data_IF_952762719691
#
_entry.id   IF_952762719691
#
_cell.length_a   1.000
_cell.length_b   1.000
_cell.length_c   1.000
_cell.angle_alpha   90.00
_cell.angle_beta   90.00
_cell.angle_gamma   90.00
#
_symmetry.space_group_name_H-M   'P 1'
#
loop_
_entity.id
_entity.type
_entity.pdbx_description
1 polymer ?
#
# COMPACT_ATOMS: atom_id res chain seq x y z
N UNK A 1 61.97 58.02 -43.23
CA UNK A 1 60.78 57.53 -42.84
C UNK A 1 60.84 55.98 -41.89
N UNK A 2 60.90 56.26 -40.33
CA UNK A 2 60.58 54.42 -40.04
C UNK A 2 59.47 54.89 -39.00
N UNK A 3 58.77 54.21 -38.75
CA UNK A 3 57.14 53.90 -37.66
C UNK A 3 57.39 53.48 -36.87
N UNK A 4 57.60 53.83 -35.89
CA UNK A 4 57.17 53.31 -34.52
C UNK A 4 55.75 52.67 -33.71
N UNK A 5 56.36 51.28 -33.96
CA UNK A 5 54.99 50.55 -33.40
C UNK A 5 54.70 51.00 -31.82
N UNK A 6 53.81 51.68 -31.58
CA UNK A 6 53.60 51.91 -30.12
C UNK A 6 52.79 50.44 -29.50
N UNK A 7 53.51 50.24 -28.18
CA UNK A 7 53.68 49.03 -27.58
C UNK A 7 52.39 48.81 -26.93
N UNK A 8 51.64 47.78 -27.15
CA UNK A 8 50.54 47.06 -26.35
C UNK A 8 50.78 46.98 -24.58
N UNK A 9 50.06 47.87 -24.49
CA UNK A 9 49.85 47.57 -22.79
C UNK A 9 49.25 46.17 -22.24
N UNK A 10 50.17 45.10 -22.04
CA UNK A 10 49.26 43.99 -21.31
C UNK A 10 48.03 44.35 -20.62
N UNK A 11 47.10 44.24 -21.02
CA UNK A 11 45.70 43.87 -20.20
C UNK A 11 46.06 42.68 -19.23
N UNK A 12 45.89 42.85 -18.28
CA UNK A 12 46.07 41.52 -17.15
C UNK A 12 44.66 41.29 -17.35
N UNK A 13 44.89 39.80 -17.58
CA UNK A 13 43.56 38.88 -17.48
C UNK A 13 42.93 39.20 -16.53
N UNK A 14 41.40 39.42 -16.65
CA UNK A 14 40.08 39.98 -15.80
C UNK A 14 40.24 38.92 -14.73
N UNK A 15 40.30 39.44 -13.44
CA UNK A 15 40.14 38.79 -11.97
C UNK A 15 39.49 37.48 -12.39
N UNK A 16 40.10 36.17 -12.45
CA UNK A 16 38.69 34.99 -12.12
C UNK A 16 37.18 35.38 -11.64
N UNK A 17 35.86 34.93 -12.18
CA UNK A 17 34.96 35.47 -11.55
C UNK A 17 35.38 35.23 -10.23
N UNK A 18 34.39 35.71 -9.08
CA UNK A 18 34.62 35.47 -8.11
C UNK A 18 33.59 34.15 -7.45
N UNK A 19 34.54 32.79 -6.62
CA UNK A 19 33.70 31.67 -6.56
C UNK A 19 32.64 31.36 -5.74
N UNK A 20 31.66 31.49 -6.78
CA UNK A 20 30.10 31.61 -6.05
C UNK A 20 29.77 30.32 -5.35
N UNK A 21 28.59 30.63 -4.27
CA UNK A 21 28.38 30.06 -3.24
C UNK A 21 27.63 28.86 -4.08
N UNK A 22 27.17 27.51 -4.16
CA UNK A 22 26.76 26.39 -4.93
C UNK A 22 26.81 25.29 -3.77
N UNK A 23 24.99 24.69 -4.26
CA UNK A 23 24.76 23.87 -3.25
C UNK A 23 25.16 22.55 -4.03
N UNK A 24 25.83 21.92 -3.73
CA UNK A 24 26.74 20.54 -4.28
C UNK A 24 25.65 19.50 -4.14
N UNK A 25 25.29 19.08 -3.13
CA UNK A 25 24.07 18.16 -2.67
C UNK A 25 23.15 18.16 -1.63
N UNK A 26 22.20 17.51 -1.29
CA UNK A 26 21.31 17.79 -0.88
C UNK A 26 20.62 15.97 -0.30
N UNK A 27 20.74 15.67 1.26
CA UNK A 27 20.36 14.61 1.43
C UNK A 27 19.09 14.35 2.72
N UNK A 28 18.29 13.51 2.71
CA UNK A 28 17.26 13.41 4.26
C UNK A 28 17.47 12.28 5.05
N UNK A 29 16.65 12.02 5.69
CA UNK A 29 16.69 10.86 6.92
C UNK A 29 15.49 11.54 7.67
N UNK A 30 14.28 9.89 7.24
CA UNK A 30 12.81 10.08 7.95
C UNK A 30 13.28 9.84 9.47
N UNK A 31 13.04 10.25 10.61
CA UNK A 31 13.18 9.78 12.06
C UNK A 31 12.01 8.72 12.37
N UNK A 32 12.35 8.33 13.65
CA UNK A 32 11.27 7.38 14.67
C UNK A 32 11.05 7.89 15.83
N UNK A 33 9.94 8.42 15.88
CA UNK A 33 9.34 9.09 16.90
C UNK A 33 9.19 8.15 18.11
N UNK A 34 8.98 6.73 17.61
CA UNK A 34 9.49 5.49 19.33
C UNK A 34 10.55 5.67 19.77
N UNK A 35 11.68 6.00 18.91
CA UNK A 35 13.09 6.28 19.74
C UNK A 35 13.64 7.86 19.81
N UNK A 36 12.77 8.89 19.87
CA UNK A 36 12.95 10.22 19.84
C UNK A 36 14.10 10.58 18.85
N UNK A 37 14.03 10.10 17.66
CA UNK A 37 15.01 10.33 16.33
C UNK A 37 13.67 11.49 15.98
N UNK A 38 14.73 12.46 15.33
CA UNK A 38 14.01 13.48 14.63
C UNK A 38 14.10 13.63 12.76
N UNK A 39 13.26 14.38 12.28
CA UNK A 39 13.81 13.75 10.67
C UNK A 39 15.08 14.96 10.76
N UNK A 40 16.05 14.60 10.19
CA UNK A 40 17.21 15.42 9.53
C UNK A 40 17.11 15.36 7.86
N UNK A 41 17.87 17.17 7.32
CA UNK A 41 17.86 17.46 6.19
C UNK A 41 19.20 18.18 6.45
N UNK A 42 20.18 17.28 5.22
CA UNK A 42 21.59 17.91 5.40
C UNK A 42 21.46 18.47 3.69
N UNK A 43 22.70 19.84 4.08
CA UNK A 43 23.04 20.20 2.42
C UNK A 43 24.23 21.00 2.44
N UNK A 44 25.35 20.12 1.79
CA UNK A 44 26.29 20.30 1.16
C UNK A 44 26.80 21.24 -0.03
N UNK A 45 27.66 22.47 0.94
CA UNK A 45 27.83 23.62 -0.06
C UNK A 45 29.78 23.44 -0.93
N UNK A 46 29.81 24.09 -1.87
CA UNK A 46 30.93 23.99 -2.02
C UNK A 46 31.84 24.80 -1.34
N UNK A 47 31.55 25.64 -0.24
CA UNK A 47 32.55 26.68 0.47
C UNK A 47 31.66 26.82 1.52
N UNK A 48 32.10 27.56 2.63
CA UNK A 48 32.08 27.50 3.89
C UNK A 48 30.97 28.76 4.10
N UNK A 49 29.60 28.32 4.65
CA UNK A 49 28.20 29.20 4.44
C UNK A 49 28.09 29.29 6.06
N UNK A 50 27.18 30.62 6.46
CA UNK A 50 26.16 30.73 7.26
C UNK A 50 24.58 31.13 7.02
N UNK A 51 24.03 30.34 7.51
CA UNK A 51 22.50 30.58 7.23
C UNK A 51 22.20 31.69 7.67
N UNK A 52 21.07 32.70 6.93
CA UNK A 52 19.80 33.22 6.88
C UNK A 52 19.04 32.90 7.66
N UNK A 53 18.19 32.60 6.68
CA UNK A 53 16.98 31.60 6.90
C UNK A 53 16.78 30.44 6.00
N UNK A 54 15.47 30.11 6.39
CA UNK A 54 14.74 28.49 6.02
C UNK A 54 13.67 28.56 5.95
N UNK A 55 12.94 28.46 4.99
CA UNK A 55 11.67 28.72 5.13
C UNK A 55 10.66 27.18 4.51
N UNK A 56 9.92 26.52 4.61
CA UNK A 56 8.95 25.70 4.42
C UNK A 56 8.16 26.79 3.49
N UNK A 57 7.95 26.56 1.97
CA UNK A 57 6.98 26.86 1.06
C UNK A 57 5.83 26.24 1.10
N UNK A 58 5.47 25.49 2.09
CA UNK A 58 4.06 25.28 2.25
C UNK A 58 3.47 25.69 3.02
N UNK A 59 2.43 25.61 3.03
CA UNK A 59 1.53 26.52 4.31
C UNK A 59 0.73 25.20 4.64
N UNK A 60 1.28 24.06 4.99
CA UNK A 60 0.75 22.65 5.77
C UNK A 60 1.20 22.92 7.01
N UNK A 61 2.11 23.58 7.31
CA UNK A 61 3.00 24.00 8.80
C UNK A 61 3.44 25.01 9.07
N UNK A 62 3.67 25.68 10.64
CA UNK A 62 4.83 26.86 10.60
C UNK A 62 5.98 25.74 11.32
N UNK A 63 6.92 25.09 10.61
CA UNK A 63 7.70 24.57 11.13
C UNK A 63 8.75 25.51 12.24
N UNK A 64 8.61 24.89 13.83
CA UNK A 64 10.10 25.44 14.46
C UNK A 64 11.58 24.41 13.66
N UNK A 65 12.31 24.88 12.91
CA UNK A 65 13.30 24.50 12.26
C UNK A 65 14.04 24.52 12.84
N UNK A 66 15.22 23.53 13.74
CA UNK A 66 16.27 23.61 14.13
C UNK A 66 17.41 23.54 13.32
N UNK A 67 18.65 24.60 13.72
CA UNK A 67 19.79 24.04 12.51
C UNK A 67 20.87 24.45 12.99
N UNK A 68 21.79 23.22 12.87
CA UNK A 68 23.35 23.53 12.55
C UNK A 68 24.00 23.59 11.52
N UNK A 69 25.79 24.02 11.35
CA UNK A 69 26.16 23.98 10.64
C UNK A 69 27.46 23.27 11.06
N UNK A 70 27.92 22.39 10.37
CA UNK A 70 29.00 21.35 10.19
C UNK A 70 30.04 21.46 9.03
N UNK A 71 30.95 20.71 9.60
CA UNK A 71 32.25 19.94 8.65
C UNK A 71 32.78 21.45 7.88
N UNK A 72 33.45 22.48 8.66
CA UNK A 72 34.47 23.40 8.78
C UNK A 72 33.05 24.82 7.73
N UNK A 73 31.70 24.55 8.16
CA UNK A 73 30.96 25.72 7.29
C UNK A 73 30.48 25.09 6.24
N UNK A 74 30.41 24.20 5.59
CA UNK A 74 30.39 23.37 4.13
C UNK A 74 29.02 22.52 4.12
N UNK A 75 28.49 22.31 5.46
CA UNK A 75 27.50 21.64 5.70
C UNK A 75 26.19 21.97 6.42
N UNK A 76 25.29 22.22 6.06
CA UNK A 76 23.70 23.37 6.84
C UNK A 76 22.92 21.49 6.84
N UNK A 77 22.39 21.32 8.47
CA UNK A 77 21.97 20.43 8.89
C UNK A 77 20.81 20.62 9.49
N UNK A 78 19.52 20.52 9.64
CA UNK A 78 18.43 21.25 9.80
C UNK A 78 16.98 19.93 10.04
N UNK A 79 16.23 20.16 11.04
CA UNK A 79 15.58 19.28 11.69
C UNK A 79 14.37 19.86 12.27
N UNK A 80 13.45 19.21 13.03
CA UNK A 80 12.35 19.36 13.94
C UNK A 80 11.31 19.41 12.87
N UNK A 81 11.06 18.78 11.16
CA UNK A 81 9.59 19.29 10.60
C UNK A 81 8.78 18.28 11.63
N UNK A 82 7.90 18.72 12.36
CA UNK A 82 6.89 17.90 13.44
C UNK A 82 5.54 17.69 12.07
N UNK A 83 5.16 18.29 11.38
CA UNK A 83 4.09 18.21 10.55
C UNK A 83 5.02 17.33 9.62
N UNK A 84 5.94 16.43 9.39
CA UNK A 84 6.07 16.06 8.09
C UNK A 84 5.20 14.22 7.80
N UNK A 85 4.64 13.99 7.01
CA UNK A 85 4.23 13.15 7.08
C UNK A 85 4.31 12.06 5.90
N UNK A 86 5.07 10.52 5.73
CA UNK A 86 4.67 9.76 4.63
C UNK A 86 3.97 10.08 3.00
N UNK A 87 4.59 10.04 1.81
CA UNK A 87 3.99 10.47 0.70
C UNK A 87 4.18 11.81 0.02
N UNK A 88 4.65 12.75 0.56
CA UNK A 88 4.43 14.05 0.48
C UNK A 88 5.65 14.85 -0.05
N UNK A 89 5.71 16.11 -0.43
CA UNK A 89 7.04 16.36 -0.73
C UNK A 89 6.72 18.12 0.35
N UNK A 90 8.21 18.14 0.62
CA UNK A 90 8.84 19.74 1.38
C UNK A 90 9.60 20.20 0.49
N UNK A 91 9.30 21.02 0.28
CA UNK A 91 10.27 22.35 -0.40
C UNK A 91 10.49 23.02 0.54
N UNK A 92 11.67 23.92 0.59
CA UNK A 92 12.51 24.60 1.58
C UNK A 92 12.70 25.61 0.80
N UNK A 93 12.89 26.93 0.91
CA UNK A 93 13.76 28.03 0.61
C UNK A 93 14.52 28.19 1.40
N UNK A 94 16.26 28.09 1.43
CA UNK A 94 17.44 28.11 1.94
C UNK A 94 17.90 29.34 1.35
N UNK A 95 18.58 30.22 2.10
CA UNK A 95 19.36 31.79 2.29
C UNK A 95 20.28 31.49 2.92
N UNK A 96 21.35 31.40 2.67
CA UNK A 96 23.05 31.09 2.86
C UNK A 96 23.72 32.83 2.87
N UNK A 97 24.75 33.30 3.43
CA UNK A 97 26.16 34.27 2.49
C UNK A 97 27.05 33.46 3.28
N UNK A 98 28.54 33.96 2.79
CA UNK A 98 29.74 33.42 3.11
C UNK A 98 30.46 34.28 3.96
N UNK A 99 31.32 34.47 3.94
CA UNK A 99 32.16 35.14 4.70
C UNK A 99 32.67 36.73 4.41
N UNK A 100 32.63 36.88 2.61
CA UNK A 100 32.32 38.36 2.04
C UNK A 100 30.81 39.10 1.96
N UNK A 101 29.83 38.12 2.96
CA UNK A 101 28.65 38.90 2.31
C UNK A 101 27.97 38.27 1.02
N UNK A 102 27.96 37.20 0.40
CA UNK A 102 27.50 37.17 -0.44
C UNK A 102 26.17 36.19 -0.25
N UNK A 103 24.82 36.28 -0.76
CA UNK A 103 24.14 35.83 -0.28
C UNK A 103 23.38 34.85 -1.70
N UNK A 104 23.11 33.66 -1.19
CA UNK A 104 22.55 32.39 -2.09
C UNK A 104 21.51 31.66 -1.88
N UNK A 105 20.37 31.68 -2.14
CA UNK A 105 19.04 31.58 -2.05
C UNK A 105 18.69 30.04 -2.97
N UNK A 106 18.41 29.11 -2.22
CA UNK A 106 18.93 27.73 -3.25
C UNK A 106 16.84 27.10 -2.94
N UNK A 107 16.13 26.36 -4.06
CA UNK A 107 14.86 26.20 -3.71
C UNK A 107 15.28 24.48 -3.60
N UNK A 108 15.25 23.53 -2.26
CA UNK A 108 15.31 22.23 -2.44
C UNK A 108 13.93 21.24 -1.82
N UNK A 109 13.84 20.58 -3.16
CA UNK A 109 12.38 19.21 -2.87
C UNK A 109 13.27 18.06 -1.66
N UNK A 110 12.61 17.52 -0.47
CA UNK A 110 12.37 16.51 -0.33
C UNK A 110 11.33 15.69 -0.03
N UNK A 111 11.31 14.48 -0.79
CA UNK A 111 10.30 14.04 -0.89
C UNK A 111 10.17 12.66 0.54
N UNK A 112 8.98 12.49 1.17
CA UNK A 112 8.87 11.73 1.95
C UNK A 112 8.27 10.22 1.58
N UNK A 113 9.43 9.51 0.58
CA UNK A 113 8.77 8.47 -0.42
C UNK A 113 10.23 8.41 -1.34
N UNK A 114 10.39 7.10 -1.88
CA UNK A 114 11.44 6.79 -2.60
C UNK A 114 10.50 6.85 -4.22
N UNK A 115 9.03 6.76 -3.73
CA UNK A 115 8.73 7.23 -5.66
C UNK A 115 7.72 7.28 -5.26
N UNK A 116 6.96 7.43 -6.32
CA UNK A 116 5.27 7.52 -6.56
C UNK A 116 5.22 7.71 -7.66
N UNK A 117 4.11 6.11 -8.09
CA UNK A 117 3.79 6.02 -9.45
C UNK A 117 2.61 6.86 -10.01
N UNK A 118 3.10 7.41 -11.39
CA UNK A 118 1.85 8.25 -12.22
C UNK A 118 0.60 7.81 -12.54
N UNK A 119 -0.18 7.03 -11.83
CA UNK A 119 -1.11 6.51 -12.36
C UNK A 119 -2.48 7.54 -11.99
N UNK A 120 -3.03 7.99 -13.32
CA UNK A 120 -4.08 8.61 -13.47
C UNK A 120 -5.25 8.17 -12.87
N UNK A 121 -6.31 9.16 -12.45
CA UNK A 121 -7.55 8.70 -11.87
C UNK A 121 -7.92 8.22 -10.38
N UNK A 122 -8.72 8.13 -10.12
CA UNK A 122 -9.23 7.61 -8.48
C UNK A 122 -8.41 5.63 -8.77
N UNK A 123 -7.47 5.42 -7.76
CA UNK A 123 -6.66 4.25 -7.20
C UNK A 123 -7.94 3.31 -7.47
N UNK A 124 -8.56 2.11 -7.38
CA UNK A 124 -9.77 1.55 -6.95
C UNK A 124 -9.23 0.35 -6.01
N UNK A 125 -8.08 -0.05 -6.62
CA UNK A 125 -7.49 -1.52 -6.13
C UNK A 125 -6.24 -1.68 -6.72
N UNK A 126 -5.42 -1.89 -6.33
CA UNK A 126 -4.08 -2.70 -6.92
C UNK A 126 -3.31 -3.68 -6.27
N UNK A 127 -2.16 -4.45 -6.66
CA UNK A 127 -1.75 -5.83 -6.06
C UNK A 127 0.03 -5.62 -6.82
N UNK A 128 0.78 -6.40 -6.24
CA UNK A 128 2.27 -6.50 -6.61
C UNK A 128 1.95 -8.02 -7.30
N UNK A 129 2.83 -7.92 -8.60
CA UNK A 129 3.08 -9.29 -8.77
C UNK A 129 3.93 -10.13 -8.22
N UNK A 130 3.52 -11.49 -8.45
CA UNK A 130 4.04 -12.44 -7.49
C UNK A 130 5.17 -12.38 -7.49
N UNK A 131 6.64 -12.17 -8.73
CA UNK A 131 7.86 -11.99 -9.24
C UNK A 131 8.25 -10.47 -8.28
N UNK A 132 7.86 -9.47 -7.63
CA UNK A 132 8.03 -8.32 -7.57
C UNK A 132 8.42 -7.56 -8.58
N UNK A 133 8.01 -7.82 -9.85
CA UNK A 133 8.47 -6.48 -10.70
C UNK A 133 7.24 -5.67 -11.45
N UNK A 134 6.08 -6.21 -10.89
CA UNK A 134 4.78 -5.18 -11.46
C UNK A 134 4.38 -4.91 -10.59
N UNK A 135 3.35 -3.53 -10.99
CA UNK A 135 2.35 -3.25 -10.03
C UNK A 135 0.93 -2.94 -11.35
N UNK A 136 0.03 -4.02 -10.46
CA UNK A 136 -1.07 -3.86 -11.72
C UNK A 136 -1.88 -2.84 -10.79
N UNK A 137 -2.79 -2.24 -11.30
CA UNK A 137 -3.95 -1.07 -10.78
C UNK A 137 -5.06 -0.63 -11.29
N UNK A 138 -6.19 -1.28 -11.15
CA UNK A 138 -7.43 -0.48 -11.69
C UNK A 138 -7.54 1.21 -11.13
N UNK A 139 -8.36 1.49 -11.82
CA UNK A 139 -8.31 3.02 -11.80
C UNK A 139 -9.85 3.45 -12.14
N UNK A 140 -10.23 4.71 -11.49
CA UNK A 140 -11.71 5.03 -12.38
C UNK A 140 -11.24 6.64 -12.30
N UNK A 141 -12.59 7.03 -13.43
CA UNK A 141 -11.69 8.11 -13.75
C UNK A 141 -10.20 8.85 -14.03
N UNK A 142 -9.97 8.34 -14.97
CA UNK A 142 -10.50 7.03 -16.09
C UNK A 142 -10.39 5.54 -15.79
N UNK A 143 -11.82 4.85 -16.21
CA UNK A 143 -11.79 3.84 -16.08
C UNK A 143 -10.90 2.78 -16.81
N UNK A 144 -9.29 2.37 -16.01
CA UNK A 144 -8.37 1.53 -16.75
C UNK A 144 -7.99 0.25 -15.54
N UNK A 145 -7.12 -0.25 -16.39
CA UNK A 145 -6.14 -1.37 -16.13
C UNK A 145 -4.91 -0.60 -16.08
N UNK A 146 -3.89 0.14 -15.20
CA UNK A 146 -1.90 0.35 -15.39
C UNK A 146 -1.75 -0.95 -14.94
N UNK A 147 -0.48 -0.98 -15.57
CA UNK A 147 0.78 -1.95 -15.66
C UNK A 147 1.98 -1.22 -15.31
N UNK A 148 2.48 -1.29 -14.69
CA UNK A 148 3.40 -0.73 -14.26
C UNK A 148 5.14 -1.51 -13.97
N UNK A 149 6.06 -0.84 -14.25
CA UNK A 149 7.27 -1.54 -13.08
C UNK A 149 7.83 -1.11 -12.19
N UNK A 150 7.77 -1.95 -10.87
CA UNK A 150 8.94 -1.57 -9.32
C UNK A 150 9.67 -0.62 -9.53
N UNK A 151 10.82 -0.93 -10.80
CA UNK A 151 12.19 -0.60 -10.51
C UNK A 151 12.19 0.59 -11.92
N UNK A 152 11.42 0.18 -12.76
CA UNK A 152 11.67 1.16 -13.96
C UNK A 152 9.89 2.10 -14.32
N UNK A 153 9.86 3.20 -13.83
CA UNK A 153 9.06 3.99 -14.02
C UNK A 153 8.51 4.63 -15.84
N UNK A 154 9.70 4.03 -16.55
CA UNK A 154 9.45 3.80 -17.80
C UNK A 154 8.17 3.54 -18.87
N UNK A 155 8.44 2.03 -18.17
CA UNK A 155 7.61 0.66 -18.57
C UNK A 155 6.10 1.10 -18.17
N UNK A 156 5.26 1.23 -18.58
CA UNK A 156 3.24 1.35 -18.55
C UNK A 156 2.57 0.76 -19.82
N UNK A 157 2.13 -0.06 -19.20
CA UNK A 157 0.71 -0.18 -20.02
C UNK A 157 -0.80 -0.03 -19.44
N UNK A 158 -1.54 0.43 -19.95
CA UNK A 158 -2.91 0.91 -19.97
C UNK A 158 -3.51 0.52 -20.87
N UNK A 159 -4.42 0.12 -20.21
CA UNK A 159 -5.39 -0.79 -20.99
C UNK A 159 -7.01 -0.49 -20.32
N UNK A 160 -7.73 0.60 -21.67
CA UNK A 160 -8.91 1.05 -20.87
C UNK A 160 -9.71 0.33 -20.95
N UNK A 161 -11.11 0.44 -20.00
CA UNK A 161 -12.13 -0.21 -19.72
C UNK A 161 -13.79 0.40 -20.02
N UNK A 162 -14.51 -0.13 -20.31
CA UNK A 162 -15.75 0.39 -21.02
C UNK A 162 -16.45 0.54 -19.50
N UNK A 163 -16.00 0.09 -18.57
CA UNK A 163 -17.03 0.01 -16.70
C UNK A 163 -16.15 0.64 -16.03
N UNK A 164 -16.51 0.76 -15.03
CA UNK A 164 -16.09 1.13 -13.85
C UNK A 164 -15.02 0.09 -12.68
N UNK A 165 -14.00 -0.45 -12.61
CA UNK A 165 -13.51 -1.12 -12.45
C UNK A 165 -13.11 -1.35 -10.38
N UNK A 166 -13.78 -1.85 -9.93
CA UNK A 166 -13.25 -2.17 -8.13
C UNK A 166 -12.26 -3.16 -7.77
N UNK A 167 -12.39 -4.33 -7.96
CA UNK A 167 -11.22 -5.14 -8.01
C UNK A 167 -10.71 -5.72 -8.63
N UNK A 168 -9.44 -6.90 -8.71
CA UNK A 168 -8.97 -7.87 -9.75
C UNK A 168 -8.21 -8.45 -9.47
N UNK A 169 -7.77 -9.71 -9.89
CA UNK A 169 -7.52 -10.69 -8.88
C UNK A 169 -6.76 -11.71 -10.21
N UNK A 170 -5.61 -12.44 -10.21
CA UNK A 170 -4.94 -13.43 -11.43
C UNK A 170 -5.82 -14.52 -10.73
N UNK A 171 -6.62 -15.71 -11.85
CA UNK A 171 -6.61 -17.06 -11.46
C UNK A 171 -5.27 -18.13 -11.77
N UNK A 172 -4.89 -18.76 -10.80
CA UNK A 172 -3.80 -19.35 -11.10
C UNK A 172 -3.60 -20.58 -11.91
N UNK A 173 -4.51 -21.39 -12.71
CA UNK A 173 -4.85 -22.23 -13.74
C UNK A 173 -4.63 -21.41 -15.11
N UNK A 174 -5.31 -20.29 -15.67
CA UNK A 174 -5.60 -19.45 -16.84
C UNK A 174 -4.91 -18.55 -16.88
N UNK A 175 -3.82 -18.18 -15.74
CA UNK A 175 -3.44 -16.96 -15.66
C UNK A 175 -3.83 -15.68 -16.14
N UNK A 176 -5.08 -15.21 -16.01
CA UNK A 176 -6.15 -14.20 -16.69
C UNK A 176 -6.67 -13.36 -15.54
N UNK A 177 -6.89 -12.10 -15.58
CA UNK A 177 -7.40 -11.47 -14.33
C UNK A 177 -8.70 -11.63 -14.47
N UNK A 178 -9.69 -11.48 -13.19
CA UNK A 178 -11.11 -11.40 -12.84
C UNK A 178 -11.45 -10.62 -12.16
N UNK A 179 -12.31 -9.74 -12.77
CA UNK A 179 -12.13 -8.47 -12.67
C UNK A 179 -13.70 -7.99 -12.45
N UNK A 180 -13.68 -7.48 -11.22
CA UNK A 180 -15.02 -7.22 -10.95
C UNK A 180 -15.33 -5.72 -10.37
N UNK A 181 -16.79 -5.26 -11.30
CA UNK A 181 -16.94 -3.94 -11.64
C UNK A 181 -17.44 -3.44 -10.46
N UNK A 182 -17.45 -2.00 -10.13
CA UNK A 182 -18.24 -1.25 -9.15
C UNK A 182 -19.44 -1.65 -8.65
N UNK A 183 -19.71 -1.98 -7.60
CA UNK A 183 -20.92 -3.04 -7.30
C UNK A 183 -22.03 -1.99 -7.17
N UNK A 184 -21.83 -0.40 -6.84
CA UNK A 184 -23.29 0.57 -7.02
C UNK A 184 -22.96 1.04 -7.72
N UNK A 185 -24.62 1.28 -8.56
CA UNK A 185 -24.65 1.91 -9.25
C UNK A 185 -24.74 2.04 -10.80
N UNK A 186 -23.93 0.35 -11.04
CA UNK A 186 -23.15 0.10 -12.19
C UNK A 186 -24.16 -1.02 -12.81
N UNK A 187 -24.51 -1.25 -14.18
CA UNK A 187 -26.04 -2.20 -14.65
C UNK A 187 -25.61 -3.33 -14.72
N UNK A 188 -24.29 -3.55 -14.28
CA UNK A 188 -23.62 -4.97 -15.43
C UNK A 188 -23.35 -5.62 -13.31
N UNK A 189 -23.44 -4.95 -12.29
CA UNK A 189 -22.59 -5.58 -10.97
C UNK A 189 -22.63 -6.74 -10.73
N UNK A 190 -23.48 -7.61 -11.51
CA UNK A 190 -23.83 -9.22 -11.57
C UNK A 190 -22.79 -10.15 -12.35
N UNK A 191 -21.46 -9.08 -13.12
CA UNK A 191 -20.70 -9.52 -14.06
C UNK A 191 -19.37 -9.63 -13.55
N UNK A 192 -18.23 -10.79 -14.01
CA UNK A 192 -16.96 -11.14 -13.85
C UNK A 192 -16.49 -10.84 -14.96
N UNK A 193 -15.71 -10.28 -15.51
CA UNK A 193 -14.81 -9.95 -16.47
C UNK A 193 -13.34 -10.12 -16.34
N UNK A 194 -13.16 -11.54 -17.54
CA UNK A 194 -12.22 -12.10 -17.55
C UNK A 194 -11.28 -11.46 -18.53
N UNK A 195 -9.88 -10.63 -18.12
CA UNK A 195 -9.28 -9.76 -19.28
C UNK A 195 -7.92 -10.84 -19.44
N UNK A 196 -7.33 -10.72 -20.25
CA UNK A 196 -5.98 -11.32 -20.71
C UNK A 196 -5.47 -10.34 -20.90
N UNK A 197 -4.31 -10.24 -19.54
CA UNK A 197 -2.92 -9.29 -19.15
C UNK A 197 -1.92 -9.31 -20.54
N UNK A 198 -1.89 -10.46 -21.34
CA UNK A 198 -1.04 -10.66 -22.66
C UNK A 198 -1.49 -9.55 -23.34
N UNK A 199 -2.64 -9.88 -24.07
CA UNK A 199 -3.45 -9.01 -25.19
C UNK A 199 -4.20 -8.03 -24.69
N UNK A 200 -4.48 -7.74 -23.43
CA UNK A 200 -5.26 -6.27 -22.78
C UNK A 200 -6.70 -6.18 -23.43
N UNK A 201 -7.20 -7.89 -23.93
CA UNK A 201 -8.78 -7.83 -24.50
C UNK A 201 -9.60 -8.67 -23.00
N UNK A 202 -10.40 -8.03 -23.21
CA UNK A 202 -12.01 -8.79 -22.39
C UNK A 202 -12.14 -10.11 -23.28
N UNK A 203 -11.71 -11.15 -22.57
CA UNK A 203 -11.59 -12.50 -23.44
C UNK A 203 -13.39 -13.86 -23.16
N UNK A 204 -13.57 -13.09 -21.94
CA UNK A 204 -15.24 -13.83 -21.03
C UNK A 204 -15.77 -12.68 -20.47
N UNK A 205 -17.24 -13.13 -20.55
CA UNK A 205 -17.96 -12.56 -19.23
C UNK A 205 -18.54 -13.82 -18.49
N UNK A 206 -18.43 -13.42 -17.52
CA UNK A 206 -19.28 -14.62 -16.97
C UNK A 206 -20.65 -13.30 -16.10
N UNK A 207 -21.72 -14.18 -15.95
CA UNK A 207 -23.17 -13.45 -15.38
C UNK A 207 -23.56 -14.70 -14.09
N UNK A 208 -23.36 -13.58 -12.76
CA UNK A 208 -23.79 -14.11 -11.87
C UNK A 208 -25.00 -14.68 -11.86
N UNK A 209 -26.11 -15.67 -11.93
CA UNK A 209 -27.30 -15.86 -12.04
C UNK A 209 -28.08 -16.31 -10.85
N UNK A 210 -29.27 -15.29 -10.63
CA UNK A 210 -29.84 -15.94 -9.48
C UNK A 210 -29.98 -17.21 -9.87
N UNK A 211 -30.34 -18.05 -7.91
CA UNK A 211 -30.77 -19.24 -7.61
C UNK A 211 -32.10 -19.24 -6.78
N UNK A 212 -32.32 -20.20 -6.64
CA UNK A 212 -33.36 -20.76 -5.66
C UNK A 212 -33.97 -19.78 -4.61
N UNK A 213 -32.15 -19.64 -3.68
CA UNK A 213 -32.75 -19.25 -2.75
C UNK A 213 -32.48 -17.76 -2.76
N UNK A 214 -32.13 -17.21 -3.58
CA UNK A 214 -32.22 -15.92 -4.03
C UNK A 214 -32.98 -14.52 -4.06
N UNK A 215 -33.39 -13.52 -3.37
CA UNK A 215 -34.72 -12.48 -3.35
C UNK A 215 -35.09 -12.25 -4.97
N UNK A 216 -36.08 -12.78 -5.24
CA UNK A 216 -36.45 -12.56 -6.91
C UNK A 216 -36.77 -11.15 -7.21
N UNK A 217 -37.02 -10.23 -6.28
CA UNK A 217 -37.26 -8.89 -6.47
C UNK A 217 -35.45 -8.03 -6.37
N UNK A 218 -35.29 -8.76 -6.08
CA UNK A 218 -33.48 -7.76 -5.68
C UNK A 218 -32.29 -8.07 -6.66
N UNK A 219 -31.60 -7.08 -7.47
CA UNK A 219 -30.80 -8.16 -8.59
C UNK A 219 -29.49 -8.43 -7.58
N UNK A 220 -28.35 -9.43 -8.16
CA UNK A 220 -27.49 -9.34 -7.40
C UNK A 220 -26.30 -8.80 -8.05
N UNK A 221 -25.25 -8.87 -6.82
CA UNK A 221 -24.00 -7.68 -7.21
C UNK A 221 -22.61 -8.76 -6.36
N UNK A 222 -22.08 -8.68 -6.88
CA UNK A 222 -20.27 -9.51 -6.93
C UNK A 222 -19.30 -8.51 -6.05
N UNK A 223 -19.29 -9.05 -4.78
CA UNK A 223 -18.39 -7.96 -3.67
C UNK A 223 -17.06 -8.52 -3.19
N UNK A 224 -16.60 -9.63 -3.65
CA UNK A 224 -15.67 -10.36 -3.75
C UNK A 224 -15.37 -11.64 -4.71
N UNK A 225 -13.91 -11.95 -4.53
CA UNK A 225 -13.74 -13.02 -5.00
C UNK A 225 -12.34 -13.48 -4.89
N UNK A 226 -12.12 -14.79 -4.54
CA UNK A 226 -10.72 -15.22 -4.71
C UNK A 226 -10.88 -16.77 -5.06
N UNK A 227 -9.42 -17.30 -5.48
CA UNK A 227 -9.14 -18.05 -6.02
C UNK A 227 -7.63 -19.15 -5.01
N UNK A 228 -8.34 -20.20 -4.86
CA UNK A 228 -7.12 -21.36 -4.73
C UNK A 228 -6.22 -21.67 -5.52
N UNK A 229 -5.25 -22.62 -5.33
CA UNK A 229 -4.18 -22.50 -6.02
C UNK A 229 -4.31 -23.32 -6.95
N UNK A 230 -5.61 -24.04 -7.47
CA UNK A 230 -6.06 -25.38 -8.30
C UNK A 230 -7.26 -24.50 -8.97
N UNK A 231 -7.42 -22.71 -9.17
CA UNK A 231 -8.59 -22.68 -9.68
C UNK A 231 -10.11 -22.67 -8.92
N UNK A 232 -10.11 -23.54 -8.15
CA UNK A 232 -11.38 -23.61 -6.87
C UNK A 232 -11.87 -22.36 -6.09
N UNK A 233 -12.31 -21.53 -6.44
CA UNK A 233 -12.54 -20.24 -5.92
C UNK A 233 -13.82 -19.85 -5.44
N UNK A 234 -13.76 -18.78 -4.65
CA UNK A 234 -15.40 -18.23 -3.94
C UNK A 234 -15.89 -17.11 -4.65
N UNK A 235 -16.67 -17.05 -5.01
CA UNK A 235 -17.34 -15.15 -4.99
C UNK A 235 -18.32 -15.17 -3.65
N UNK A 236 -18.31 -13.78 -3.09
CA UNK A 236 -19.01 -13.28 -2.23
C UNK A 236 -19.95 -12.53 -3.37
N UNK A 237 -20.91 -12.95 -2.73
CA UNK A 237 -22.36 -11.69 -3.74
C UNK A 237 -23.20 -11.00 -2.70
N UNK A 238 -24.68 -10.33 -3.08
CA UNK A 238 -25.59 -10.33 -2.72
C UNK A 238 -26.44 -9.58 -3.08
N UNK A 239 -27.41 -8.89 -2.50
CA UNK A 239 -28.50 -8.18 -3.29
C UNK A 239 -28.87 -6.99 -2.32
N UNK A 240 -28.58 -5.59 -3.34
CA UNK A 240 -28.68 -4.55 -2.58
C UNK A 240 -30.24 -4.70 -2.04
N UNK A 241 -30.41 -3.95 -1.06
CA UNK A 241 -31.57 -3.44 -0.16
C UNK A 241 -32.47 -4.79 0.65
N UNK A 242 -32.25 -6.02 0.32
CA UNK A 242 -32.99 -6.51 1.49
C UNK A 242 -32.48 -8.14 1.46
N UNK A 243 -31.38 -8.31 1.62
CA UNK A 243 -30.76 -10.10 1.72
C UNK A 243 -28.88 -9.82 2.60
N UNK A 244 -28.83 -10.94 3.32
CA UNK A 244 -27.08 -10.91 3.68
C UNK A 244 -26.43 -11.30 2.14
N UNK A 245 -25.54 -10.67 2.68
CA UNK A 245 -24.15 -11.72 2.08
C UNK A 245 -24.45 -12.83 1.79
N UNK A 246 -24.19 -13.05 0.42
CA UNK A 246 -23.86 -15.15 0.19
C UNK A 246 -22.79 -15.19 -0.78
N UNK A 247 -22.17 -16.12 -1.20
CA UNK A 247 -21.11 -17.31 -1.21
C UNK A 247 -22.02 -18.13 -2.20
N UNK A 248 -20.63 -18.26 -3.22
CA UNK A 248 -20.72 -19.56 -4.26
C UNK A 248 -19.47 -20.13 -4.69
N UNK A 249 -19.69 -20.47 -5.22
CA UNK A 249 -17.70 -21.43 -5.67
C UNK A 249 -18.15 -21.14 -7.32
N UNK A 250 -16.81 -20.88 -8.01
CA UNK A 250 -16.50 -20.37 -9.03
C UNK A 250 -15.21 -21.48 -9.64
N UNK A 251 -15.44 -22.44 -10.43
CA UNK A 251 -14.89 -23.55 -10.76
C UNK A 251 -14.00 -23.47 -11.40
N UNK A 252 -13.00 -22.66 -12.16
CA UNK A 252 -12.00 -23.14 -13.42
C UNK A 252 -11.32 -24.20 -13.92
N UNK A 253 -11.25 -25.15 -12.82
CA UNK A 253 -11.33 -26.34 -12.88
C UNK A 253 -12.71 -27.06 -14.34
N UNK A 254 -13.43 -26.52 -14.16
CA UNK A 254 -14.91 -26.44 -14.66
C UNK A 254 -15.21 -25.42 -15.80
N UNK A 255 -14.38 -25.03 -16.30
CA UNK A 255 -14.51 -23.83 -17.09
C UNK A 255 -15.32 -22.46 -16.84
N UNK A 256 -14.68 -22.76 -15.20
CA UNK A 256 -15.49 -21.44 -14.88
C UNK A 256 -17.35 -21.66 -14.14
N UNK A 257 -17.59 -22.94 -14.14
CA UNK A 257 -18.65 -23.06 -13.55
C UNK A 257 -19.45 -22.62 -12.32
N UNK A 258 -20.49 -21.76 -12.37
CA UNK A 258 -20.83 -21.15 -10.89
C UNK A 258 -21.60 -22.31 -9.97
N UNK A 259 -21.65 -22.35 -8.27
CA UNK A 259 -22.97 -23.14 -7.87
C UNK A 259 -22.56 -22.58 -6.72
N UNK A 260 -23.77 -23.35 -5.96
CA UNK A 260 -23.88 -23.74 -5.03
C UNK A 260 -23.01 -24.37 -3.69
N UNK A 261 -22.05 -24.08 -2.19
CA UNK A 261 -21.54 -25.07 -2.30
C UNK A 261 -22.00 -25.91 -1.14
N UNK A 262 -22.02 -26.75 -0.87
CA UNK A 262 -23.20 -27.91 -0.22
C UNK A 262 -23.05 -27.71 1.41
N UNK A 263 -22.60 -26.93 2.18
CA UNK A 263 -22.33 -26.47 3.27
C UNK A 263 -23.56 -24.98 3.41
N UNK A 264 -23.38 -24.11 2.73
CA UNK A 264 -23.94 -23.10 2.15
C UNK A 264 -25.61 -23.48 2.48
N UNK A 265 -25.79 -24.75 1.40
CA UNK A 265 -27.52 -25.03 1.08
C UNK A 265 -28.04 -25.68 2.94
N UNK A 266 -26.69 -26.36 3.00
CA UNK A 266 -26.76 -27.14 4.39
C UNK A 266 -27.58 -25.63 5.87
N UNK A 267 -26.46 -25.08 5.63
CA UNK A 267 -26.80 -23.59 6.28
C UNK A 267 -28.16 -22.98 6.29
N UNK A 268 -28.14 -22.96 4.94
CA UNK A 268 -29.82 -21.98 4.75
C UNK A 268 -30.62 -23.14 4.96
N UNK A 269 -31.08 -24.00 4.85
CA UNK A 269 -32.01 -24.62 5.15
C UNK A 269 -32.37 -25.66 6.73
N UNK A 270 -31.54 -24.98 7.73
CA UNK A 270 -31.20 -25.22 8.49
C UNK A 270 -30.42 -26.72 9.06
N UNK A 271 -30.31 -27.50 8.23
CA UNK A 271 -29.56 -28.83 8.49
C UNK A 271 -28.18 -28.77 8.88
N UNK A 272 -27.54 -27.40 8.75
CA UNK A 272 -26.06 -27.26 8.76
C UNK A 272 -25.41 -26.34 9.71
N UNK A 273 -24.52 -26.10 9.84
CA UNK A 273 -23.72 -24.61 10.47
C UNK A 273 -24.21 -23.62 10.11
N UNK A 274 -24.77 -23.08 11.04
CA UNK A 274 -25.40 -21.55 10.46
C UNK A 274 -24.35 -20.42 10.58
N UNK A 275 -23.10 -20.50 10.93
CA UNK A 275 -22.43 -19.96 10.80
C UNK A 275 -21.57 -19.67 9.28
N UNK A 276 -22.10 -20.68 8.74
CA UNK A 276 -21.55 -20.28 6.94
C UNK A 276 -22.62 -19.27 6.33
N UNK A 277 -23.66 -18.79 6.77
CA UNK A 277 -24.53 -18.17 5.90
C UNK A 277 -24.02 -16.68 5.43
N UNK A 278 -22.76 -16.39 6.20
CA UNK A 278 -22.59 -14.64 5.11
C UNK A 278 -21.03 -14.54 5.67
N UNK A 279 -20.60 -14.08 4.75
CA UNK A 279 -19.15 -13.55 4.65
C UNK A 279 -18.81 -12.15 3.92
N UNK A 280 -17.74 -11.25 5.17
CA UNK A 280 -17.82 -9.93 4.74
C UNK A 280 -16.35 -9.85 3.71
N UNK A 281 -15.50 -10.43 3.91
CA UNK A 281 -14.43 -10.31 2.63
C UNK A 281 -13.75 -12.49 2.55
N UNK A 282 -12.78 -12.04 1.70
CA UNK A 282 -12.22 -12.95 0.93
C UNK A 282 -10.64 -12.92 0.93
N UNK A 283 -9.72 -14.10 1.26
CA UNK A 283 -8.44 -14.05 1.76
C UNK A 283 -7.94 -15.19 1.48
N UNK A 284 -6.77 -15.41 0.43
CA UNK A 284 -6.26 -16.61 0.69
C UNK A 284 -4.88 -16.70 1.33
N UNK A 285 -4.43 -17.82 1.50
CA UNK A 285 -2.94 -17.75 2.13
C UNK A 285 -2.32 -17.94 1.11
N UNK A 286 -0.74 -17.75 2.01
CA UNK A 286 0.27 -17.59 0.96
C UNK A 286 0.43 -18.70 -0.42
N UNK A 287 -0.04 -20.03 -0.26
CA UNK A 287 0.01 -21.47 -1.44
C UNK A 287 -0.75 -21.21 -1.81
N UNK A 288 -2.16 -20.85 -1.21
CA UNK A 288 -3.55 -20.21 -2.18
C UNK A 288 -4.11 -22.24 -1.61
N UNK A 289 -4.02 -22.67 -1.05
CA UNK A 289 -4.17 -24.14 -0.27
C UNK A 289 -5.59 -23.92 0.23
N UNK A 290 -6.03 -22.57 0.87
CA UNK A 290 -7.13 -22.51 1.95
C UNK A 290 -7.61 -21.22 1.74
N UNK A 291 -8.72 -20.44 1.54
CA UNK A 291 -9.44 -19.39 1.16
C UNK A 291 -10.15 -19.29 2.61
N UNK A 292 -9.87 -18.49 3.29
CA UNK A 292 -10.08 -17.59 4.55
C UNK A 292 -11.45 -16.48 4.30
N UNK A 293 -12.81 -17.18 4.73
CA UNK A 293 -13.33 -16.06 4.70
C UNK A 293 -14.10 -15.50 6.47
N UNK A 294 -13.98 -14.16 5.98
CA UNK A 294 -14.05 -13.46 7.12
C UNK A 294 -15.80 -13.13 7.46
N UNK A 295 -16.05 -13.80 8.67
CA UNK A 295 -17.80 -14.03 9.03
C UNK A 295 -18.23 -12.65 9.00
N UNK A 296 -19.73 -12.04 8.53
CA UNK A 296 -20.57 -10.65 8.72
C UNK A 296 -20.86 -11.03 10.32
N UNK A 297 -20.87 -10.21 10.84
CA UNK A 297 -21.66 -10.17 12.30
C UNK A 297 -21.48 -11.26 13.31
N UNK A 298 -20.76 -12.15 13.17
CA UNK A 298 -20.51 -13.07 14.34
C UNK A 298 -19.56 -12.89 15.19
N UNK A 299 -19.62 -14.00 16.27
CA UNK A 299 -18.59 -14.44 16.93
C UNK A 299 -17.42 -14.18 15.86
N UNK A 300 -16.07 -14.26 16.87
CA UNK A 300 -14.61 -14.27 16.03
C UNK A 300 -14.03 -15.47 15.81
N UNK A 301 -14.42 -15.51 14.54
CA UNK A 301 -14.74 -16.77 13.48
C UNK A 301 -13.79 -16.13 11.79
N UNK A 302 -13.79 -17.38 11.63
CA UNK A 302 -13.51 -17.58 10.06
C UNK A 302 -13.88 -18.76 9.18
N UNK A 303 -14.14 -18.73 8.40
CA UNK A 303 -14.28 -20.08 7.79
C UNK A 303 -13.41 -20.12 6.95
N UNK A 304 -12.75 -21.64 6.74
CA UNK A 304 -11.25 -21.97 6.61
C UNK A 304 -12.12 -22.89 4.91
N UNK A 305 -11.76 -22.75 3.68
CA UNK A 305 -12.22 -23.33 2.91
C UNK A 305 -10.93 -24.37 2.33
N UNK A 306 -10.53 -25.26 2.28
CA UNK A 306 -9.30 -26.40 1.80
C UNK A 306 -9.98 -26.07 0.60
N UNK A 307 -9.19 -25.87 0.16
CA UNK A 307 -9.18 -25.22 -1.72
C UNK A 307 -8.64 -27.15 -2.31
N UNK A 308 -7.90 -27.98 -1.38
CA UNK A 308 -8.17 -29.36 -2.11
C UNK A 308 -9.02 -30.27 -1.99
N UNK A 309 -9.47 -30.50 -0.95
CA UNK A 309 -10.05 -31.10 -0.94
C UNK A 309 -12.33 -30.61 -0.82
N UNK A 310 -12.21 -29.19 -1.11
CA UNK A 310 -13.25 -29.07 -1.08
C UNK A 310 -14.10 -28.71 0.09
N UNK A 311 -13.23 -29.08 1.51
CA UNK A 311 -14.17 -28.71 3.14
C UNK A 311 -14.09 -27.47 3.31
N UNK A 312 -15.26 -27.13 4.06
CA UNK A 312 -15.57 -25.69 4.86
C UNK A 312 -15.28 -25.81 6.58
N UNK A 313 -14.28 -25.93 6.75
CA UNK A 313 -13.66 -25.53 8.34
C UNK A 313 -14.36 -24.39 9.15
N UNK A 314 -14.27 -24.21 10.76
CA UNK A 314 -13.95 -22.89 11.15
C UNK A 314 -13.04 -22.43 11.95
N UNK A 315 -12.39 -21.38 11.52
CA UNK A 315 -11.48 -21.09 12.40
C UNK A 315 -11.86 -19.72 13.51
N UNK A 316 -11.49 -20.12 15.12
CA UNK A 316 -11.78 -19.17 15.92
C UNK A 316 -10.80 -18.67 16.06
N UNK A 317 -10.80 -17.49 16.27
CA UNK A 317 -10.30 -16.02 17.01
C UNK A 317 -9.46 -16.05 18.23
N UNK A 318 -8.65 -16.23 18.70
CA UNK A 318 -8.19 -15.64 20.28
C UNK A 318 -9.43 -14.53 20.65
N UNK A 319 -9.46 -13.37 19.99
CA UNK A 319 -10.05 -12.28 20.44
C UNK A 319 -12.01 -12.63 20.64
N UNK A 320 -12.47 -11.58 21.43
CA UNK A 320 -13.57 -11.94 21.28
C UNK A 320 -14.82 -11.10 20.43
N UNK A 321 -13.97 -10.20 20.03
CA UNK A 321 -14.33 -9.23 19.02
C UNK A 321 -15.05 -9.35 17.83
N UNK A 322 -16.56 -9.16 17.42
CA UNK A 322 -16.95 -9.66 16.40
C UNK A 322 -16.06 -8.79 14.74
N UNK A 323 -15.63 -7.71 15.09
CA UNK A 323 -14.87 -6.63 14.44
C UNK A 323 -13.75 -7.26 14.35
N UNK A 324 -13.18 -7.75 13.70
CA UNK A 324 -11.95 -8.51 13.40
C UNK A 324 -11.94 -7.87 11.99
N UNK A 325 -10.14 -8.42 10.99
CA UNK A 325 -9.74 -8.45 9.99
C UNK A 325 -9.25 -9.34 10.05
N UNK A 326 -8.48 -10.05 8.69
CA UNK A 326 -7.68 -10.30 8.86
C UNK A 326 -6.54 -10.43 7.57
N UNK A 327 -5.12 -10.74 7.68
CA UNK A 327 -4.14 -10.16 6.68
C UNK A 327 -3.12 -11.42 6.55
N UNK A 328 -3.85 -12.79 5.10
CA UNK A 328 -2.12 -13.90 5.47
C UNK A 328 -1.29 -13.07 5.19
N UNK A 329 0.01 -13.94 5.25
CA UNK A 329 1.13 -13.86 5.01
C UNK A 329 1.34 -14.17 3.44
N UNK A 330 2.06 -13.68 2.74
CA UNK A 330 2.17 -14.17 1.53
C UNK A 330 3.35 -15.14 1.38
N UNK A 331 4.05 -15.09 2.49
CA UNK A 331 5.55 -16.27 2.36
C UNK A 331 4.93 -17.67 2.94
N UNK A 332 4.30 -16.92 4.27
CA UNK A 332 4.12 -18.38 4.91
C UNK A 332 2.74 -18.67 4.91
N UNK A 333 2.61 -20.10 5.91
CA UNK A 333 1.13 -20.07 6.56
C UNK A 333 0.92 -19.73 7.98
N UNK A 334 1.12 -18.16 7.96
CA UNK A 334 0.90 -17.39 8.90
C UNK A 334 -0.29 -16.52 8.63
N UNK A 335 -1.47 -16.05 9.54
CA UNK A 335 -2.27 -15.08 9.57
C UNK A 335 -2.26 -13.87 10.72
N UNK A 336 -2.65 -12.88 10.35
CA UNK A 336 -2.45 -11.77 11.13
C UNK A 336 -3.72 -11.65 11.40
N UNK A 337 -4.62 -11.35 12.77
CA UNK A 337 -6.15 -11.01 12.91
C UNK A 337 -5.64 -9.86 13.86
N UNK A 338 -6.25 -8.87 13.57
CA UNK A 338 -6.49 -8.00 14.24
C UNK A 338 -7.84 -7.42 14.42
N UNK A 339 -8.36 -6.47 15.53
CA UNK A 339 -9.87 -5.79 15.60
C UNK A 339 -9.62 -5.08 16.80
N UNK A 340 -10.54 -4.09 17.17
CA UNK A 340 -10.28 -3.17 18.14
C UNK A 340 -9.94 -3.88 19.42
N UNK A 341 -8.74 -2.95 20.39
CA UNK A 341 -8.01 -3.60 21.47
C UNK A 341 -7.26 -5.45 21.63
N UNK A 342 -7.40 -5.99 20.60
CA UNK A 342 -6.69 -7.18 20.34
C UNK A 342 -6.55 -7.67 19.13
N UNK A 343 -4.56 -8.20 19.07
CA UNK A 343 -3.99 -8.29 17.29
C UNK A 343 -2.98 -9.40 17.41
N UNK A 344 -2.88 -10.33 16.91
CA UNK A 344 -2.47 -11.64 16.93
C UNK A 344 -2.13 -12.17 16.03
N UNK A 345 -0.68 -12.90 15.69
CA UNK A 345 -0.48 -13.86 14.98
C UNK A 345 -0.79 -15.29 15.37
N UNK A 346 -1.87 -15.99 14.51
CA UNK A 346 -2.17 -17.31 14.09
C UNK A 346 -1.41 -18.30 13.13
N UNK A 347 -0.27 -19.18 13.74
CA UNK A 347 0.69 -20.03 12.71
C UNK A 347 0.53 -21.29 13.51
N UNK A 348 0.72 -22.54 12.73
CA UNK A 348 0.30 -23.98 12.84
C UNK A 348 -0.74 -24.23 14.00
N UNK A 349 -1.66 -23.89 13.78
CA UNK A 349 -2.87 -23.66 14.74
C UNK A 349 -2.88 -23.39 15.93
N UNK A 350 -1.63 -22.50 16.45
CA UNK A 350 -1.62 -21.80 17.25
C UNK A 350 -1.90 -20.25 17.54
N UNK A 351 -1.96 -19.56 18.65
CA UNK A 351 -2.12 -18.24 18.54
C UNK A 351 -0.76 -17.74 19.28
N UNK A 352 -0.22 -16.78 19.02
CA UNK A 352 1.05 -15.98 19.32
C UNK A 352 0.91 -14.97 20.38
N UNK A 353 1.65 -14.50 20.87
CA UNK A 353 1.13 -12.95 21.77
C UNK A 353 0.52 -12.45 21.04
N UNK A 354 -0.71 -11.72 22.15
CA UNK A 354 -1.18 -10.62 21.71
C UNK A 354 -0.73 -9.33 22.12
N UNK A 355 -1.31 -8.42 21.01
CA UNK A 355 -0.90 -7.03 21.71
C UNK A 355 -2.21 -5.92 21.48
N UNK A 356 -2.81 -4.85 22.47
CA UNK A 356 -3.57 -4.11 22.39
C UNK A 356 -3.65 -3.08 21.37
N UNK A 357 -3.16 -2.66 20.47
CA UNK A 357 -3.07 -1.48 19.62
C UNK A 357 -4.38 -1.73 18.86
N UNK A 358 -4.89 -0.25 18.16
CA UNK A 358 -6.54 -0.34 17.77
C UNK A 358 -5.51 -0.41 15.83
N UNK A 359 -5.90 -1.19 15.51
CA UNK A 359 -5.88 -0.93 13.70
C UNK A 359 -7.28 -1.19 13.57
N UNK A 360 -7.85 -0.64 12.99
CA UNK A 360 -9.47 -1.00 12.66
C UNK A 360 -9.43 -1.36 11.25
N UNK A 361 -9.04 -1.89 10.62
CA UNK A 361 -9.16 -2.05 8.61
C UNK A 361 -8.05 -3.20 8.45
N UNK A 362 -8.13 -3.87 7.91
CA UNK A 362 -7.33 -4.81 6.78
C UNK A 362 -6.46 -4.13 6.22
N UNK A 363 -6.93 -3.05 5.36
CA UNK A 363 -6.30 -2.46 4.41
C UNK A 363 -4.98 -1.74 5.03
N UNK A 364 -5.19 -1.63 5.95
CA UNK A 364 -4.16 -0.49 6.79
C UNK A 364 -2.97 -1.68 7.34
N UNK A 365 -2.74 -3.29 7.28
CA UNK A 365 -1.73 -3.88 7.71
C UNK A 365 -1.48 -4.97 6.93
N UNK A 366 0.25 -5.23 6.74
CA UNK A 366 0.85 -5.82 6.02
C UNK A 366 2.39 -6.76 6.97
N UNK A 367 2.40 -8.16 6.11
CA UNK A 367 3.73 -8.86 7.39
C UNK A 367 5.26 -7.92 6.54
N UNK A 368 5.78 -7.86 7.08
CA UNK A 368 7.26 -7.48 6.91
C UNK A 368 7.56 -8.69 6.27
N UNK A 369 8.33 -8.92 5.55
CA UNK A 369 9.54 -9.62 4.43
C UNK A 369 10.87 -9.61 4.15
N UNK A 370 11.06 -8.88 5.26
CA UNK A 370 12.66 -8.68 5.09
C UNK A 370 13.61 -9.55 5.37
N UNK A 371 14.56 -9.89 4.80
CA UNK A 371 15.75 -10.84 5.82
C UNK A 371 15.81 -10.84 6.87
N UNK A 372 15.56 -11.59 8.18
CA UNK A 372 15.83 -11.62 9.62
C UNK A 372 14.48 -11.74 10.28
N UNK A 373 13.94 -10.38 9.37
CA UNK A 373 12.17 -10.26 10.14
C UNK A 373 11.74 -11.53 10.32
N UNK A 374 11.33 -11.61 11.70
CA UNK A 374 10.28 -12.90 12.48
C UNK A 374 8.83 -12.12 12.84
N UNK A 375 7.48 -12.52 12.42
CA UNK A 375 6.60 -11.91 12.73
C UNK A 375 6.47 -10.36 13.26
N UNK A 376 7.23 -9.61 12.42
CA UNK A 376 7.26 -8.00 11.76
C UNK A 376 5.75 -7.69 11.38
N UNK A 377 5.18 -6.96 11.69
CA UNK A 377 3.77 -6.29 11.28
C UNK A 377 3.62 -4.59 10.74
N UNK A 378 3.72 -4.43 9.66
CA UNK A 378 3.49 -2.82 9.63
C UNK A 378 2.01 -2.65 9.64
N UNK A 379 1.39 -1.83 9.96
CA UNK A 379 0.14 -1.26 10.52
C UNK A 379 0.00 0.54 10.30
N UNK A 380 -1.16 0.94 9.93
CA UNK A 380 -1.50 2.28 10.42
C UNK A 380 -1.95 2.16 11.80
N UNK A 381 -2.10 2.84 12.17
CA UNK A 381 -2.42 3.38 13.81
C UNK A 381 -3.50 3.96 13.54
N UNK A 382 -4.39 4.09 13.93
CA UNK A 382 -6.01 4.67 13.78
C UNK A 382 -6.36 5.35 14.96
N UNK A 383 -5.82 5.29 16.52
CA UNK A 383 -5.99 6.04 17.47
C UNK A 383 -5.34 7.78 17.36
N UNK A 384 -6.02 8.78 16.93
CA UNK A 384 -5.96 10.10 17.25
C UNK A 384 -4.72 10.65 16.75
N UNK A 385 -3.88 9.79 16.09
CA UNK A 385 -2.58 10.68 16.02
C UNK A 385 -1.76 9.86 14.31
N UNK A 386 -2.60 9.39 14.06
CA UNK A 386 -2.35 8.92 12.34
C UNK A 386 -1.14 8.22 12.08
N UNK A 387 -0.43 6.89 12.51
CA UNK A 387 0.56 6.71 12.31
C UNK A 387 0.62 5.88 11.27
N UNK A 388 2.15 5.00 10.65
CA UNK A 388 2.82 4.18 10.15
C UNK A 388 3.31 3.57 11.40
N UNK A 389 3.06 2.38 11.89
CA UNK A 389 3.75 1.70 13.17
C UNK A 389 4.14 0.37 12.41
N UNK A 390 5.78 -0.01 12.84
CA UNK A 390 6.02 -1.48 12.73
C UNK A 390 6.41 -2.15 14.17
N UNK A 391 5.31 -3.38 14.24
CA UNK A 391 5.45 -4.16 15.48
C UNK A 391 6.10 -5.22 15.22
N UNK A 392 7.20 -5.51 16.03
CA UNK A 392 8.06 -6.84 16.02
C UNK A 392 7.29 -7.74 17.53
N UNK A 393 6.56 -8.66 17.02
CA UNK A 393 5.75 -9.47 18.24
C UNK A 393 7.14 -10.52 18.72
N UNK A 394 8.38 -10.63 18.12
CA UNK A 394 9.74 -11.47 18.74
C UNK A 394 10.05 -10.64 19.99
N UNK A 395 10.03 -9.51 19.49
CA UNK A 395 10.14 -8.14 20.92
C UNK A 395 9.08 -8.07 21.49
N UNK A 396 7.95 -8.20 21.28
CA UNK A 396 6.89 -7.58 22.05
C UNK A 396 6.88 -6.31 21.70
N UNK A 397 7.42 -5.51 20.70
CA UNK A 397 7.26 -3.99 21.10
C UNK A 397 7.02 -3.21 20.01
N UNK A 398 6.37 -2.11 19.79
CA UNK A 398 7.19 -1.14 18.46
C UNK A 398 8.16 -0.74 18.74
N UNK A 399 8.92 -0.77 16.98
CA UNK A 399 10.18 -0.61 16.80
C UNK A 399 10.48 1.07 15.58
N UNK A 400 9.40 1.30 15.19
CA UNK A 400 9.16 2.35 14.80
C UNK A 400 7.46 3.13 14.47
N UNK A 401 7.58 4.38 14.90
CA UNK A 401 6.52 5.09 14.47
C UNK A 401 6.70 5.99 13.48
N UNK A 402 6.02 6.76 12.78
CA UNK A 402 5.78 7.93 11.37
C UNK A 402 4.47 8.23 11.46
N UNK A 403 4.73 9.69 10.90
CA UNK A 403 3.75 9.99 10.93
C UNK A 403 2.87 9.81 9.61
N UNK A 404 1.72 9.79 8.79
CA UNK A 404 0.94 9.71 7.38
C UNK A 404 -0.52 10.05 7.62
N UNK A 405 -0.41 10.24 6.27
CA UNK A 405 -1.74 11.49 6.30
C UNK A 405 -2.83 10.35 6.52
N UNK A 406 -4.43 11.03 6.64
CA UNK A 406 -5.78 10.41 7.82
C UNK A 406 -5.94 9.35 6.13
N UNK A 407 -5.68 9.74 5.18
CA UNK A 407 -6.26 8.74 3.82
C UNK A 407 -4.91 7.43 3.46
N UNK A 408 -4.09 7.48 4.24
CA UNK A 408 -3.20 6.82 4.45
C UNK A 408 -3.56 4.55 4.46
N UNK A 409 -3.26 4.10 3.59
CA UNK A 409 -4.07 2.91 3.24
C UNK A 409 -3.59 1.74 2.35
N UNK A 410 -3.83 0.34 2.29
CA UNK A 410 -3.65 -0.43 1.50
C UNK A 410 -2.14 -0.65 1.44
N UNK A 411 -1.53 -0.93 2.24
CA UNK A 411 -0.12 -1.03 2.95
C UNK A 411 0.06 -2.71 1.80
N UNK A 412 1.09 -2.70 1.30
CA UNK A 412 1.32 -3.88 0.70
C UNK A 412 3.15 -4.00 0.09
N UNK A 413 3.61 -5.37 0.81
CA UNK A 413 4.83 -5.43 0.90
C UNK A 413 5.47 -6.32 0.08
N UNK A 414 6.39 -6.08 -0.52
CA UNK A 414 7.02 -7.02 -1.65
C UNK A 414 7.61 -8.14 -0.67
N UNK A 415 7.40 -9.25 -1.17
CA UNK A 415 8.14 -10.81 -0.56
C UNK A 415 9.33 -10.44 -0.81
N UNK A 416 10.38 -9.86 -1.39
CA UNK A 416 11.63 -9.75 -1.40
C UNK A 416 11.98 -8.70 -0.39
N UNK A 417 11.17 -8.27 0.81
CA UNK A 417 11.46 -7.24 1.74
C UNK A 417 12.08 -6.07 1.39
N UNK A 418 12.28 -5.63 0.28
CA UNK A 418 12.76 -4.84 -0.43
C UNK A 418 11.56 -3.20 -0.29
N UNK A 419 10.51 -3.51 -0.83
CA UNK A 419 9.75 -2.43 -0.58
C UNK A 419 7.97 -2.44 -0.07
N UNK A 420 7.59 -1.39 0.65
CA UNK A 420 6.13 -1.02 0.92
C UNK A 420 5.62 -0.22 -0.22
N UNK A 421 4.50 -0.88 -0.29
CA UNK A 421 3.32 0.25 -1.27
C UNK A 421 2.47 0.40 -0.34
N UNK A 422 1.91 1.71 -0.43
CA UNK A 422 0.57 2.23 0.02
C UNK A 422 0.27 3.50 -0.74
N UNK A 423 -1.14 3.95 -0.70
CA UNK A 423 -2.41 4.19 -0.74
C UNK A 423 -2.25 5.47 -0.05
N UNK A 424 -2.20 7.16 -0.41
CA UNK A 424 -2.35 8.15 0.17
C UNK A 424 -2.27 9.38 -0.89
N UNK A 425 -2.68 10.39 -0.29
CA UNK A 425 -2.75 11.46 -0.84
C UNK A 425 -3.62 11.14 -2.15
N UNK A 426 -4.08 11.03 -3.15
CA UNK A 426 -4.70 10.31 -4.36
C UNK A 426 -3.90 9.39 -5.02
N UNK A 427 -2.97 9.10 -4.44
CA UNK A 427 -1.46 8.55 -5.22
C UNK A 427 -0.98 7.60 -4.70
N UNK A 428 0.14 6.55 -5.08
CA UNK A 428 0.45 4.90 -4.85
C UNK A 428 2.27 5.86 -4.92
N UNK A 429 2.29 5.01 -3.61
CA UNK A 429 4.07 5.97 -3.20
C UNK A 429 4.56 4.40 -2.85
N UNK A 430 5.80 4.24 -2.92
CA UNK A 430 6.83 3.52 -2.65
C UNK A 430 8.28 3.99 -1.86
N UNK A 431 8.17 3.11 -0.78
CA UNK A 431 9.43 3.23 0.20
C UNK A 431 10.27 1.96 -0.23
N UNK A 432 11.86 2.02 0.48
CA UNK A 432 12.41 1.21 0.89
C UNK A 432 12.34 0.57 1.90
N UNK A 433 12.38 -0.83 2.95
CA UNK A 433 12.10 -0.94 3.95
C UNK A 433 12.77 -0.91 5.04
N UNK A 434 13.90 -0.15 4.59
CA UNK A 434 14.83 -0.16 5.96
C UNK A 434 14.71 1.70 6.22
N UNK A 435 13.89 2.52 5.66
CA UNK A 435 13.70 3.73 5.93
C UNK A 435 12.97 3.80 7.58
N UNK A 436 11.92 2.36 7.95
CA UNK A 436 11.44 2.47 8.76
C UNK A 436 12.08 1.68 9.76
N UNK A 437 12.96 1.25 10.08
CA UNK A 437 13.25 0.97 10.99
C UNK A 437 14.90 0.57 10.80
N UNK A 438 15.73 -0.02 11.57
CA UNK A 438 17.16 -0.86 11.69
C UNK A 438 16.93 -0.79 13.67
N UNK A 439 17.63 -2.71 13.52
CA UNK A 439 17.83 -3.01 14.79
C UNK A 439 18.75 -2.63 15.46
#
# INVERSE_FOLDING_TARGET
>A
MSCSKKGNVDQLPPPPPPFRIQLDSSSFTIGNSEKNVLDTFVLHYNKPVTVNSILLISNICLPDIGRMIINNGRTVKFYNLLCAFLGRDYKFQVSVKDDVGQIQIDTVKFSYYNRRFPIEGQIMHYSISADNKFIWATTANPNRIVCMDIEDTTFKKIFDLSFKPRKFLLNPINQKFYILPYPFNEPNKDRIYIFNPLTGNIEKVLTVTKDIYDNPATQIEVYDLEFGFNGYGVINSGTFESSPSRWRIIDSRFNDSIYAHPEWIASNNGTGNTFYKEFASLQKNYNGTKIYMQMRFAFPRAGVLDCVNSNLTTLVFASSNPNHYIVPSKAEDKLFVASYGFQAIYNNGQWGNSSDFDNRTSETAEFSYRQDDNDVIYYRNQDNSYEFVVLDYGLQKVISRKNVLPDFSKINATTDGKYILAQTDGGLYLWYTNIFYKY
#
